data_IF_622522911076
#
_entry.id   IF_622522911076
#
_cell.length_a   1.000
_cell.length_b   1.000
_cell.length_c   1.000
_cell.angle_alpha   90.00
_cell.angle_beta   90.00
_cell.angle_gamma   90.00
#
_symmetry.space_group_name_H-M   'P 1'
#
loop_
_entity.id
_entity.type
_entity.pdbx_description
1 polymer ?
#
# COMPACT_ATOMS: atom_id res chain seq x y z
N UNK A 1 6.72 8.09 -8.30
CA UNK A 1 7.68 8.30 -7.57
C UNK A 1 6.84 8.39 -6.74
N UNK A 2 6.96 8.22 -5.15
CA UNK A 2 6.60 8.40 -4.04
C UNK A 2 7.29 9.46 -2.69
N UNK A 3 6.05 10.42 -3.31
CA UNK A 3 6.35 12.04 -2.75
C UNK A 3 5.58 12.77 -1.68
N UNK A 4 4.52 12.10 -1.33
CA UNK A 4 3.55 12.90 -0.90
C UNK A 4 2.40 11.61 -0.07
N UNK A 5 2.06 11.50 1.11
CA UNK A 5 0.78 10.64 1.37
C UNK A 5 -0.18 10.85 0.86
N UNK A 6 -1.05 11.77 1.21
CA UNK A 6 -2.09 12.48 0.84
C UNK A 6 -2.53 11.97 -0.86
N UNK A 7 -1.29 12.37 -1.58
CA UNK A 7 -1.91 12.29 -3.22
C UNK A 7 -1.51 10.53 -3.30
N UNK A 8 -0.76 10.02 -2.72
CA UNK A 8 -0.90 8.46 -3.05
C UNK A 8 -2.29 8.27 -2.29
N UNK A 9 -2.62 8.29 -1.24
CA UNK A 9 -3.52 7.87 -0.95
C UNK A 9 -5.11 8.09 -1.87
N UNK A 10 -5.29 9.52 -2.04
CA UNK A 10 -5.95 9.88 -3.51
C UNK A 10 -5.60 9.00 -4.80
N UNK A 11 -4.69 8.99 -5.55
CA UNK A 11 -4.19 7.84 -6.18
C UNK A 11 -5.25 5.93 -5.86
N UNK A 12 -5.33 5.66 -5.08
CA UNK A 12 -5.73 4.56 -4.90
C UNK A 12 -6.98 4.26 -4.61
N UNK A 13 -8.14 5.79 -4.36
CA UNK A 13 -9.43 6.07 -4.34
C UNK A 13 -10.12 6.35 -5.52
N UNK A 14 -8.85 7.27 -6.44
CA UNK A 14 -9.66 7.49 -7.68
C UNK A 14 -9.27 6.48 -9.20
N UNK A 15 -7.85 6.11 -9.02
CA UNK A 15 -7.55 5.30 -9.92
C UNK A 15 -7.64 3.79 -9.79
N UNK A 16 -8.86 3.35 -11.03
CA UNK A 16 -9.12 1.81 -10.64
C UNK A 16 -7.94 0.71 -11.50
N UNK A 17 -6.67 1.57 -11.31
CA UNK A 17 -5.74 0.56 -11.86
C UNK A 17 -4.93 0.36 -10.81
N UNK A 18 -5.15 1.71 -9.24
CA UNK A 18 -4.21 1.54 -8.60
C UNK A 18 -4.50 0.97 -7.41
N UNK A 19 -4.56 -0.07 -7.03
CA UNK A 19 -5.17 -0.68 -5.46
C UNK A 19 -4.46 -1.42 -4.91
N UNK A 20 -3.25 -0.48 -4.43
CA UNK A 20 -1.75 -1.01 -3.69
C UNK A 20 -1.93 -0.76 -2.08
N UNK A 21 -1.80 -1.55 -1.63
CA UNK A 21 -1.77 -1.73 -0.19
C UNK A 21 -0.46 -1.33 0.31
N UNK A 22 -0.85 -1.07 1.96
CA UNK A 22 0.49 -0.65 2.73
C UNK A 22 1.36 -1.68 3.21
N UNK A 23 2.90 -1.23 3.53
CA UNK A 23 3.95 -2.11 3.51
C UNK A 23 4.13 -2.02 5.45
N UNK A 24 4.89 -2.82 6.01
CA UNK A 24 5.11 -2.62 7.30
C UNK A 24 5.64 -1.96 7.65
N UNK A 25 6.89 -1.24 6.85
CA UNK A 25 7.55 0.17 7.50
C UNK A 25 6.87 1.00 7.73
N UNK A 26 5.35 1.12 7.33
CA UNK A 26 4.93 2.60 7.39
C UNK A 26 4.09 2.28 8.77
N UNK A 27 4.44 1.39 9.75
CA UNK A 27 4.09 1.23 11.06
C UNK A 27 5.11 0.90 12.17
N UNK A 28 6.56 1.16 11.59
CA UNK A 28 7.22 1.02 12.42
C UNK A 28 8.96 1.70 12.30
N UNK A 29 8.85 1.50 10.59
CA UNK A 29 10.37 2.60 10.14
C UNK A 29 10.10 4.45 9.48
N UNK A 30 10.35 5.69 10.77
CA UNK A 30 10.08 6.39 10.10
C UNK A 30 11.36 7.28 8.54
N UNK A 31 12.14 5.91 8.56
CA UNK A 31 13.22 6.50 7.66
C UNK A 31 12.47 6.62 5.94
N UNK A 32 11.83 5.62 6.32
CA UNK A 32 10.80 5.42 4.48
C UNK A 32 10.63 6.80 3.98
N UNK A 33 10.01 7.88 4.59
CA UNK A 33 9.71 8.71 4.24
C UNK A 33 10.83 10.29 3.91
N UNK A 34 11.93 9.76 4.48
CA UNK A 34 13.43 10.64 4.18
C UNK A 34 13.75 9.99 3.77
N UNK A 35 14.65 11.93 2.65
CA UNK A 35 15.51 11.61 1.62
C UNK A 35 17.30 11.71 2.52
N UNK A 36 17.36 10.50 3.70
CA UNK A 36 18.77 10.76 4.67
C UNK A 36 19.88 10.71 3.82
N UNK A 37 20.43 9.92 2.99
CA UNK A 37 21.19 9.99 1.73
C UNK A 37 21.45 11.21 0.95
N UNK A 38 20.45 12.40 0.89
CA UNK A 38 20.63 13.51 -0.04
C UNK A 38 20.63 13.30 -1.45
N UNK A 39 19.66 12.00 -1.84
CA UNK A 39 19.72 11.43 -2.94
C UNK A 39 18.96 12.90 -4.04
N UNK A 40 19.53 12.71 -5.25
CA UNK A 40 19.01 13.55 -6.24
C UNK A 40 17.75 12.99 -6.97
N UNK A 41 16.65 13.05 -6.39
CA UNK A 41 15.13 12.80 -6.82
C UNK A 41 14.78 13.55 -8.50
N UNK A 42 15.80 14.14 -8.93
CA UNK A 42 14.77 15.23 -9.80
C UNK A 42 14.03 16.19 -9.36
N UNK A 43 13.22 16.85 -10.45
CA UNK A 43 11.63 17.59 -10.38
C UNK A 43 10.78 16.80 -10.94
N UNK A 44 9.56 17.18 -10.80
CA UNK A 44 8.23 16.88 -11.38
C UNK A 44 7.89 18.00 -12.53
N UNK A 45 6.91 17.19 -13.46
CA UNK A 45 6.78 18.11 -14.59
C UNK A 45 6.63 19.92 -14.16
N UNK A 46 5.94 19.85 -13.23
CA UNK A 46 5.40 21.21 -12.58
C UNK A 46 6.77 22.38 -12.00
N UNK A 47 7.98 21.73 -11.97
CA UNK A 47 9.18 22.27 -11.52
C UNK A 47 9.15 21.80 -10.43
N UNK A 48 8.27 21.76 -8.79
CA UNK A 48 8.73 21.05 -7.32
C UNK A 48 9.88 19.93 -7.73
N UNK A 49 10.90 20.28 -6.87
CA UNK A 49 11.75 19.42 -6.19
C UNK A 49 11.19 18.12 -5.44
N UNK A 50 11.81 17.12 -5.79
CA UNK A 50 12.00 15.58 -5.19
C UNK A 50 12.72 15.42 -4.45
N UNK A 51 12.02 15.09 -3.03
CA UNK A 51 13.31 15.30 -1.68
C UNK A 51 12.43 14.36 -0.45
N UNK A 52 12.14 14.35 0.78
CA UNK A 52 11.53 13.75 1.56
C UNK A 52 9.70 14.14 1.38
N UNK A 53 9.40 12.81 1.75
CA UNK A 53 7.68 12.87 1.57
C UNK A 53 7.12 13.55 1.91
N UNK A 54 6.28 14.34 1.51
CA UNK A 54 5.20 15.42 2.28
C UNK A 54 4.28 14.94 3.09
N UNK A 55 4.23 15.24 4.37
CA UNK A 55 3.35 14.76 5.33
C UNK A 55 1.69 15.28 5.04
N UNK A 56 1.04 14.62 5.85
CA UNK A 56 -0.69 14.94 6.14
C UNK A 56 -0.16 16.40 7.28
N UNK A 57 -0.92 17.12 7.15
CA UNK A 57 -0.88 18.21 8.20
C UNK A 57 -1.57 18.02 9.93
N UNK A 58 -1.70 16.94 9.76
CA UNK A 58 -1.77 16.46 11.29
C UNK A 58 -0.45 14.91 11.73
N UNK A 59 0.42 15.32 10.85
CA UNK A 59 1.66 14.49 11.33
C UNK A 59 2.72 15.78 11.24
N UNK A 60 3.23 15.85 12.67
CA UNK A 60 4.77 16.67 12.77
C UNK A 60 5.93 16.60 11.98
N UNK A 61 6.14 15.31 11.96
CA UNK A 61 7.48 15.10 11.43
C UNK A 61 7.03 13.26 10.91
N UNK A 62 8.01 12.59 10.66
CA UNK A 62 7.93 11.35 10.12
C UNK A 62 7.42 10.24 11.03
N UNK A 63 8.61 10.97 12.34
CA UNK A 63 8.28 9.70 14.01
C UNK A 63 6.65 9.96 14.11
N UNK A 64 6.38 11.06 14.67
CA UNK A 64 5.12 11.30 14.73
C UNK A 64 3.84 10.55 13.72
N UNK A 65 4.58 10.60 12.64
CA UNK A 65 3.18 9.62 11.60
C UNK A 65 3.85 8.29 11.80
N UNK A 66 4.49 7.92 11.72
CA UNK A 66 4.95 6.86 12.06
C UNK A 66 4.15 6.01 13.26
N UNK A 67 4.35 7.29 14.70
CA UNK A 67 3.75 6.64 15.89
C UNK A 67 2.20 6.70 15.59
N UNK A 68 1.45 7.47 14.86
CA UNK A 68 -0.14 7.77 14.84
C UNK A 68 -0.42 6.45 14.09
N UNK A 69 0.07 6.14 13.24
CA UNK A 69 -0.11 5.09 12.25
C UNK A 69 -0.53 3.34 13.09
N UNK A 70 1.00 3.64 13.81
CA UNK A 70 0.87 2.26 14.74
C UNK A 70 -0.14 2.26 16.10
N UNK A 71 -0.36 3.70 16.19
CA UNK A 71 -1.44 3.68 17.29
C UNK A 71 -2.83 2.98 16.64
N UNK A 72 -3.10 3.76 15.54
CA UNK A 72 -4.28 3.10 14.60
C UNK A 72 -4.31 1.91 14.35
N UNK A 73 -3.28 0.99 13.82
CA UNK A 73 -2.96 -0.06 13.63
C UNK A 73 -3.72 -1.11 15.23
N UNK A 74 -2.64 -0.80 16.34
CA UNK A 74 -3.25 -0.98 17.58
C UNK A 74 -5.17 -0.78 18.18
N UNK A 75 -5.51 0.25 17.52
CA UNK A 75 -6.97 0.27 17.90
C UNK A 75 -7.83 -0.43 18.43
N UNK A 76 -8.46 -0.60 19.13
CA UNK A 76 -9.67 -1.43 19.22
C UNK A 76 -10.71 -1.74 18.47
N UNK A 77 -10.48 -0.33 17.55
CA UNK A 77 -11.50 -0.35 16.00
C UNK A 77 -11.17 -1.26 14.89
N UNK A 78 -9.53 -1.63 14.65
CA UNK A 78 -8.49 -2.37 13.71
C UNK A 78 -8.60 -3.49 14.49
N UNK A 79 -8.56 -3.98 15.69
CA UNK A 79 -8.63 -5.01 16.79
C UNK A 79 -10.07 -5.74 16.86
N UNK A 80 -10.79 -5.23 16.41
CA UNK A 80 -12.48 -5.39 15.76
C UNK A 80 -12.33 -5.80 14.91
N UNK A 81 -11.47 -5.48 13.83
CA UNK A 81 -12.11 -5.83 12.36
C UNK A 81 -11.13 -5.93 11.89
N UNK A 82 -10.22 -6.27 11.81
CA UNK A 82 -9.04 -6.75 11.10
C UNK A 82 -8.59 -8.48 10.28
N UNK A 83 -9.27 -9.13 11.12
CA UNK A 83 -9.65 -10.57 10.69
C UNK A 83 -10.11 -10.37 9.39
N UNK A 84 -11.05 -9.20 9.37
CA UNK A 84 -12.17 -9.19 7.79
C UNK A 84 -11.30 -9.23 6.50
N UNK A 85 -9.82 -7.94 7.05
CA UNK A 85 -8.82 -7.81 5.92
C UNK A 85 -8.06 -8.91 5.66
N UNK A 86 -7.64 -10.05 6.63
CA UNK A 86 -7.44 -11.22 6.72
C UNK A 86 -8.14 -11.90 5.96
N UNK A 87 -9.45 -12.62 6.01
CA UNK A 87 -10.37 -12.86 4.95
C UNK A 87 -10.32 -12.33 3.55
N UNK A 88 -10.00 -11.36 3.42
CA UNK A 88 -9.91 -10.78 1.73
C UNK A 88 -8.14 -11.09 1.34
N UNK A 89 -7.19 -11.03 2.03
CA UNK A 89 -5.80 -11.49 2.00
C UNK A 89 -5.33 -13.51 2.16
N UNK A 90 -6.09 -13.57 3.07
CA UNK A 90 -5.77 -14.87 3.05
C UNK A 90 -6.46 -15.99 3.44
N UNK A 91 -8.00 -15.57 4.00
CA UNK A 91 -8.86 -16.28 4.06
C UNK A 91 -10.03 -16.60 2.66
N UNK A 92 -11.18 -16.59 2.86
CA UNK A 92 -12.08 -17.54 2.61
C UNK A 92 -12.71 -16.59 1.51
N UNK A 93 -12.50 -14.96 1.66
CA UNK A 93 -12.60 -14.25 0.35
C UNK A 93 -11.65 -13.82 -0.11
N UNK A 94 -10.32 -14.56 -0.55
CA UNK A 94 -9.17 -14.58 -1.36
C UNK A 94 -9.97 -14.86 -2.83
N UNK A 95 -10.74 -15.98 -2.88
CA UNK A 95 -11.39 -16.88 -4.33
C UNK A 95 -12.46 -16.91 -4.18
N UNK A 96 -13.16 -17.61 -5.38
CA UNK A 96 -14.61 -17.54 -5.64
C UNK A 96 -15.69 -16.84 -5.38
N UNK A 97 -17.06 -17.26 -5.20
CA UNK A 97 -18.40 -16.21 -5.19
C UNK A 97 -18.00 -15.48 -4.23
N UNK A 98 -17.63 -15.21 -2.63
CA UNK A 98 -17.04 -14.74 -1.83
C UNK A 98 -16.10 -13.64 -2.17
N UNK A 99 -15.07 -13.89 -2.86
CA UNK A 99 -14.14 -12.90 -3.37
C UNK A 99 -14.83 -11.98 -4.24
N UNK A 100 -15.76 -12.79 -5.37
CA UNK A 100 -16.62 -11.87 -6.05
C UNK A 100 -17.59 -10.47 -5.47
N UNK A 101 -18.05 -11.58 -4.68
CA UNK A 101 -19.12 -10.65 -3.94
C UNK A 101 -18.56 -9.85 -3.48
N UNK A 102 -17.09 -9.38 -2.69
CA UNK A 102 -16.14 -8.92 -1.56
C UNK A 102 -15.58 -7.79 -2.91
N UNK A 103 -15.76 -8.13 -3.97
CA UNK A 103 -15.00 -7.32 -5.16
C UNK A 103 -13.81 -7.28 -4.64
N UNK A 104 -13.16 -8.06 -4.39
CA UNK A 104 -11.63 -8.93 -4.01
C UNK A 104 -10.98 -9.70 -5.45
N UNK A 105 -11.11 -9.81 -6.40
CA UNK A 105 -10.97 -10.30 -7.32
C UNK A 105 -9.61 -9.76 -8.71
N UNK A 106 -8.69 -10.20 -8.28
CA UNK A 106 -7.32 -9.97 -9.57
C UNK A 106 -6.97 -10.74 -10.30
N UNK A 107 -5.75 -10.56 -11.39
CA UNK A 107 -5.95 -11.15 -12.68
C UNK A 107 -5.38 -12.64 -12.46
N UNK A 108 -5.96 -13.62 -12.95
CA UNK A 108 -5.73 -14.77 -12.56
C UNK A 108 -4.41 -15.52 -12.41
N UNK A 109 -3.07 -14.98 -13.11
CA UNK A 109 -2.04 -15.45 -13.72
C UNK A 109 -1.61 -14.77 -11.48
N UNK A 110 -1.96 -14.27 -10.98
CA UNK A 110 -1.80 -13.64 -9.59
C UNK A 110 -1.98 -14.93 -8.41
N UNK A 111 -2.93 -15.91 -9.21
CA UNK A 111 -3.48 -16.80 -8.35
C UNK A 111 -2.32 -17.67 -8.50
N UNK A 112 -1.53 -18.37 -7.08
CA UNK A 112 -0.90 -19.43 -7.22
C UNK A 112 -1.18 -21.13 -8.17
N UNK A 113 -1.16 -22.19 -8.62
CA UNK A 113 -1.31 -23.22 -9.31
C UNK A 113 -2.43 -22.87 -11.08
N UNK A 114 -2.47 -21.54 -10.95
CA UNK A 114 -2.90 -21.36 -12.57
C UNK A 114 -2.50 -21.20 -13.51
N UNK A 115 -1.01 -21.22 -13.32
CA UNK A 115 -0.21 -21.60 -14.96
C UNK A 115 0.78 -22.05 -13.97
N UNK A 116 0.92 -23.70 -15.30
CA UNK A 116 1.79 -24.73 -14.92
C UNK A 116 3.13 -23.96 -15.89
N UNK A 117 4.24 -23.42 -15.39
CA UNK A 117 5.24 -23.03 -16.10
C UNK A 117 6.22 -23.84 -16.89
N UNK A 118 6.09 -25.36 -16.32
CA UNK A 118 6.54 -26.40 -16.63
C UNK A 118 6.08 -26.85 -18.20
N UNK A 119 4.94 -26.46 -18.53
CA UNK A 119 4.13 -26.96 -19.71
C UNK A 119 4.53 -25.62 -21.01
N UNK A 120 5.18 -24.90 -20.60
CA UNK A 120 5.24 -23.97 -21.26
C UNK A 120 6.37 -23.98 -22.45
N UNK A 121 6.18 -24.31 -24.14
CA UNK A 121 7.27 -24.20 -24.42
C UNK A 121 7.39 -23.16 -26.03
N UNK A 122 6.86 -21.97 -25.83
CA UNK A 122 7.21 -21.17 -26.51
C UNK A 122 7.83 -19.81 -25.89
N UNK A 123 8.93 -19.15 -26.26
CA UNK A 123 10.20 -19.52 -24.88
C UNK A 123 9.83 -17.29 -24.89
#
# INVERSE_FOLDING_TARGET
MFSDISSTWNGVLEDMSDVKELVPELFYQPEVLTNENSIDFGTTQLGGKLDTVKLPAWAENPIDFIHKHRKALESEYVSSHLHEWIDLIFGYKQRGKEAVAANNVFFYITYEGTVDIDKISDP
#
